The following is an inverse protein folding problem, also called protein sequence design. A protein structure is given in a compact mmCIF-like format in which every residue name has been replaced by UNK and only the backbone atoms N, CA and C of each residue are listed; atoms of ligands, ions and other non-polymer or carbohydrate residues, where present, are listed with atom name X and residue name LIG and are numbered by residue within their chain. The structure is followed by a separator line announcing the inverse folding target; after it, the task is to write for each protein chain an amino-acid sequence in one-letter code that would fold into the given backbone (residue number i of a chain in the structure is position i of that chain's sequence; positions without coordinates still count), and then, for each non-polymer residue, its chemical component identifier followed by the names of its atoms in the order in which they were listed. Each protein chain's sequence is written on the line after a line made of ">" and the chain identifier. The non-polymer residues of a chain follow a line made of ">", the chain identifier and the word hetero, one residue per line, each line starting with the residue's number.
data_IF_648564995874
#
_entry.id   IF_648564995874
#
_cell.length_a   1.000
_cell.length_b   1.000
_cell.length_c   1.000
_cell.angle_alpha   90.00
_cell.angle_beta   90.00
_cell.angle_gamma   90.00
#
_symmetry.space_group_name_H-M   'P 1'
#
loop_
_entity.id
_entity.type
_entity.pdbx_description
1 polymer ?
#
# COMPACT_ATOMS: atom_id res chain seq x y z
N UNK A 1 38.24 -10.74 -6.51
CA UNK A 1 37.76 -10.06 -6.93
C UNK A 1 36.65 -10.54 -8.20
N UNK A 2 35.41 -10.40 -7.55
CA UNK A 2 34.10 -10.88 -8.40
C UNK A 2 33.49 -9.64 -9.35
N UNK A 3 33.60 -9.87 -10.67
CA UNK A 3 33.49 -8.75 -11.73
C UNK A 3 31.35 -9.33 -11.53
N UNK A 4 31.45 -7.63 -11.37
CA UNK A 4 30.14 -7.05 -10.63
C UNK A 4 29.23 -6.61 -12.69
N UNK A 5 28.19 -7.72 -12.74
CA UNK A 5 27.69 -7.57 -13.84
C UNK A 5 27.55 -6.07 -14.37
N UNK A 6 27.58 -5.39 -14.98
CA UNK A 6 27.40 -4.51 -15.58
C UNK A 6 25.58 -4.36 -16.23
N UNK A 7 24.74 -3.00 -15.37
CA UNK A 7 23.68 -3.36 -16.18
C UNK A 7 23.27 -3.06 -17.17
N UNK A 8 21.90 -4.47 -17.76
CA UNK A 8 21.71 -3.99 -18.96
C UNK A 8 21.33 -2.73 -19.21
N UNK A 9 20.93 -2.16 -20.47
CA UNK A 9 20.62 -0.66 -20.95
C UNK A 9 18.94 -0.76 -20.62
N UNK A 10 18.17 0.01 -20.34
CA UNK A 10 17.00 0.18 -19.80
C UNK A 10 16.34 0.03 -21.31
N UNK A 11 15.71 -0.63 -21.44
CA UNK A 11 14.85 -0.77 -22.64
C UNK A 11 13.74 -0.09 -22.91
N UNK A 12 13.77 1.03 -21.67
CA UNK A 12 12.67 2.59 -22.25
C UNK A 12 13.53 3.28 -22.81
N UNK A 13 14.45 3.63 -23.14
CA UNK A 13 15.65 4.54 -24.09
C UNK A 13 15.05 4.09 -25.86
N UNK A 14 15.25 2.72 -25.80
CA UNK A 14 15.67 2.46 -27.27
C UNK A 14 13.84 2.26 -27.33
N UNK A 15 12.79 2.55 -26.51
CA UNK A 15 11.89 2.74 -26.97
C UNK A 15 11.09 3.44 -27.88
N UNK A 16 11.66 4.97 -27.42
CA UNK A 16 11.55 6.38 -27.56
C UNK A 16 11.27 6.65 -29.42
N UNK A 17 12.79 5.99 -30.15
CA UNK A 17 13.06 6.28 -31.71
C UNK A 17 12.58 5.59 -32.64
N UNK A 18 11.62 4.44 -32.40
CA UNK A 18 10.71 3.53 -33.09
C UNK A 18 9.30 4.33 -32.96
N UNK A 19 8.71 4.80 -34.38
CA UNK A 19 7.51 5.28 -34.78
C UNK A 19 6.19 4.16 -34.74
N UNK A 20 5.05 4.17 -34.01
CA UNK A 20 3.94 3.54 -33.73
C UNK A 20 3.55 2.44 -34.62
N UNK A 21 3.77 2.57 -35.80
CA UNK A 21 3.45 1.65 -37.04
C UNK A 21 4.61 0.83 -37.30
N UNK A 22 5.56 1.34 -36.87
CA UNK A 22 7.29 0.34 -37.24
C UNK A 22 6.72 -0.68 -35.86
N UNK A 23 6.86 -0.48 -34.45
CA UNK A 23 6.65 -0.68 -33.71
C UNK A 23 5.60 -1.78 -33.49
N UNK A 24 4.04 -1.77 -33.86
CA UNK A 24 3.33 -2.79 -34.07
C UNK A 24 3.92 -3.58 -35.07
N UNK A 25 4.24 -3.42 -36.34
CA UNK A 25 4.61 -4.40 -36.97
C UNK A 25 5.49 -5.37 -36.42
N UNK A 26 6.50 -4.84 -35.86
CA UNK A 26 7.83 -5.14 -35.42
C UNK A 26 7.29 -6.62 -34.30
N UNK A 27 6.36 -6.12 -33.40
CA UNK A 27 5.44 -6.85 -32.44
C UNK A 27 5.09 -8.07 -33.46
N UNK A 28 4.09 -7.53 -34.05
CA UNK A 28 3.32 -8.67 -35.56
C UNK A 28 4.41 -9.55 -35.61
N UNK A 29 5.82 -9.12 -35.94
CA UNK A 29 6.66 -9.98 -36.74
C UNK A 29 7.26 -11.18 -35.22
N UNK A 30 7.59 -10.41 -34.83
CA UNK A 30 7.72 -11.70 -32.97
C UNK A 30 6.48 -12.11 -32.71
N UNK A 31 5.51 -12.32 -32.82
CA UNK A 31 4.32 -12.97 -32.82
C UNK A 31 4.54 -13.90 -33.45
N UNK A 32 4.53 -13.34 -34.82
CA UNK A 32 4.30 -14.30 -35.99
C UNK A 32 5.61 -15.76 -36.29
N UNK A 33 6.47 -14.54 -36.04
CA UNK A 33 7.86 -15.62 -35.57
C UNK A 33 8.24 -16.63 -34.21
N UNK A 34 7.86 -16.28 -33.53
CA UNK A 34 7.90 -17.01 -32.04
C UNK A 34 8.86 -16.23 -31.38
N UNK A 35 9.71 -15.38 -31.92
CA UNK A 35 10.81 -14.92 -31.41
C UNK A 35 10.58 -13.83 -29.77
N UNK A 36 9.75 -14.15 -29.17
CA UNK A 36 9.84 -13.73 -27.80
C UNK A 36 11.09 -14.40 -26.67
N UNK A 37 10.92 -13.68 -26.13
CA UNK A 37 12.54 -14.44 -24.95
C UNK A 37 11.56 -13.90 -23.59
N UNK A 38 11.78 -14.83 -22.71
CA UNK A 38 11.77 -16.41 -23.18
C UNK A 38 10.82 -16.40 -24.25
N UNK A 39 11.21 -17.89 -25.31
CA UNK A 39 10.01 -18.30 -25.89
C UNK A 39 8.63 -18.76 -25.19
N UNK A 40 7.86 -18.35 -25.92
CA UNK A 40 6.44 -19.40 -25.48
C UNK A 40 6.88 -20.76 -25.12
N UNK A 41 6.11 -20.91 -23.75
CA UNK A 41 6.22 -22.44 -23.26
C UNK A 41 7.56 -22.46 -22.91
N UNK A 42 8.97 -21.88 -22.93
CA UNK A 42 9.87 -21.77 -22.39
C UNK A 42 10.50 -21.10 -20.90
N UNK A 43 9.27 -20.45 -20.35
CA UNK A 43 9.55 -20.08 -19.04
C UNK A 43 9.08 -21.38 -18.14
N UNK A 44 10.09 -21.20 -16.70
CA UNK A 44 9.87 -21.99 -15.74
C UNK A 44 9.35 -21.37 -14.65
N UNK A 45 8.19 -21.56 -14.24
CA UNK A 45 7.64 -21.11 -13.31
C UNK A 45 8.23 -21.58 -11.50
N UNK A 46 9.23 -22.92 -11.96
CA UNK A 46 9.93 -23.59 -10.39
C UNK A 46 8.60 -23.85 -9.51
N UNK A 47 8.71 -23.83 -8.35
CA UNK A 47 7.98 -24.25 -7.48
C UNK A 47 6.52 -23.25 -7.53
N UNK A 48 6.78 -21.96 -8.20
CA UNK A 48 5.03 -21.38 -8.08
C UNK A 48 4.46 -21.79 -9.19
N UNK A 49 4.69 -22.82 -9.83
CA UNK A 49 3.76 -23.26 -11.05
C UNK A 49 2.76 -24.17 -10.14
N UNK A 50 2.06 -23.61 -9.39
CA UNK A 50 0.46 -24.10 -8.39
C UNK A 50 -0.52 -23.23 -8.62
N UNK A 51 -1.44 -23.88 -8.37
CA UNK A 51 -3.07 -22.90 -8.45
C UNK A 51 -3.08 -22.43 -7.23
N UNK A 52 -2.34 -23.03 -5.95
CA UNK A 52 -2.65 -22.64 -4.44
C UNK A 52 -1.13 -21.88 -4.17
N UNK A 53 -1.40 -21.00 -3.19
CA UNK A 53 -0.22 -20.08 -2.75
C UNK A 53 0.34 -21.06 -1.54
N UNK A 54 1.78 -20.31 -1.85
CA UNK A 54 2.85 -21.24 -0.73
C UNK A 54 2.19 -20.91 0.47
N UNK A 55 1.82 -19.62 0.93
CA UNK A 55 1.08 -19.51 2.44
C UNK A 55 -0.26 -19.25 2.35
N UNK A 56 -1.30 -19.07 2.70
CA UNK A 56 -2.20 -19.11 2.60
C UNK A 56 -2.37 -17.63 3.75
N UNK A 57 -1.25 -17.07 4.33
CA UNK A 57 -1.76 -16.47 5.45
C UNK A 57 -0.91 -15.19 5.17
N UNK A 58 -0.59 -14.59 4.39
CA UNK A 58 0.13 -13.46 3.42
C UNK A 58 1.51 -13.75 4.06
N UNK A 59 2.19 -14.64 3.72
CA UNK A 59 3.79 -15.29 4.73
C UNK A 59 3.71 -15.21 6.33
N UNK A 60 3.33 -15.12 7.18
CA UNK A 60 3.08 -14.59 8.43
C UNK A 60 3.48 -16.06 8.61
N UNK A 61 3.02 -17.02 8.61
CA UNK A 61 3.80 -18.51 8.81
C UNK A 61 5.40 -18.84 8.02
N UNK A 62 5.85 -17.90 7.22
CA UNK A 62 6.96 -17.94 6.81
C UNK A 62 8.19 -16.89 7.44
N UNK A 63 7.61 -15.93 8.19
CA UNK A 63 8.22 -14.26 8.35
C UNK A 63 7.40 -13.59 8.22
N UNK A 64 7.97 -11.96 8.06
CA UNK A 64 7.67 -11.09 7.87
C UNK A 64 6.63 -10.81 6.64
N UNK A 65 5.46 -10.48 6.69
CA UNK A 65 4.65 -10.17 5.49
C UNK A 65 5.57 -8.78 4.55
N UNK A 66 5.87 -9.42 2.98
CA UNK A 66 6.03 -8.55 2.48
C UNK A 66 5.74 -7.01 2.38
N UNK A 67 4.59 -7.10 2.56
CA UNK A 67 3.29 -5.69 2.39
C UNK A 67 4.05 -5.35 4.02
N UNK A 68 4.60 -5.64 4.79
CA UNK A 68 5.13 -4.65 5.85
C UNK A 68 6.23 -3.73 5.71
N UNK A 69 7.20 -4.62 4.59
CA UNK A 69 8.16 -3.41 4.68
C UNK A 69 7.81 -2.21 3.97
N UNK A 70 6.65 -2.62 3.34
CA UNK A 70 6.62 -1.09 2.03
C UNK A 70 5.60 -0.51 3.36
N UNK A 71 5.13 -0.32 4.09
CA UNK A 71 3.94 0.50 4.67
C UNK A 71 5.08 0.62 5.87
N UNK A 72 5.46 0.15 6.55
CA UNK A 72 6.68 0.40 7.91
C UNK A 72 7.82 1.74 7.25
N UNK A 73 8.26 0.85 5.90
CA UNK A 73 9.20 1.97 4.61
C UNK A 73 8.36 3.68 5.26
N UNK A 74 7.53 3.23 4.13
CA UNK A 74 6.36 4.74 4.24
C UNK A 74 6.09 5.61 5.20
N UNK A 75 5.85 4.56 6.10
CA UNK A 75 5.48 5.28 7.72
C UNK A 75 6.89 5.67 8.51
N UNK A 76 7.84 5.51 8.06
CA UNK A 76 9.22 5.61 9.07
C UNK A 76 9.92 7.01 8.11
N UNK A 77 9.91 6.74 6.87
CA UNK A 77 10.37 8.31 6.06
C UNK A 77 9.31 9.29 6.66
N UNK A 78 8.07 8.83 6.71
CA UNK A 78 6.47 10.44 7.46
C UNK A 78 6.82 10.48 8.92
N UNK A 79 7.67 9.37 9.59
CA UNK A 79 7.90 9.54 11.46
C UNK A 79 7.69 10.64 11.68
N UNK A 80 8.41 11.72 11.49
CA UNK A 80 8.20 12.89 11.65
C UNK A 80 6.79 14.15 12.06
N UNK A 81 5.59 13.35 11.19
CA UNK A 81 4.12 13.90 11.16
C UNK A 81 3.81 13.26 12.51
N UNK A 82 3.96 11.82 12.87
CA UNK A 82 3.50 10.85 13.76
C UNK A 82 3.88 11.85 15.56
N UNK A 83 2.92 13.28 15.50
CA UNK A 83 3.13 13.92 17.04
C UNK A 83 1.93 14.38 17.99
N UNK A 84 1.96 14.79 18.82
CA UNK A 84 0.83 15.56 19.38
C UNK A 84 -0.59 14.29 19.81
N UNK A 85 -1.69 14.58 19.57
CA UNK A 85 -2.61 13.86 20.13
C UNK A 85 -2.73 12.24 17.86
N UNK A 86 -2.29 11.75 18.36
CA UNK A 86 -2.58 11.01 17.35
C UNK A 86 -3.70 9.52 17.15
N UNK A 87 -4.04 9.25 16.12
CA UNK A 87 -5.16 8.32 15.93
C UNK A 87 -4.42 6.89 15.30
N UNK A 88 -4.45 5.76 15.46
CA UNK A 88 -4.39 4.85 14.86
C UNK A 88 -5.49 4.08 14.54
N UNK A 89 -5.70 2.98 13.68
CA UNK A 89 -6.72 1.52 13.89
C UNK A 89 -5.48 0.53 14.16
N UNK A 90 -7.00 -0.24 15.36
CA UNK A 90 -6.91 -1.47 15.13
C UNK A 90 -5.65 -1.50 16.84
N UNK A 91 -4.91 -1.38 16.96
CA UNK A 91 -3.55 -0.95 17.99
C UNK A 91 -3.03 0.37 17.93
N UNK A 92 -1.57 0.87 18.44
CA UNK A 92 -1.18 1.96 18.95
C UNK A 92 0.46 1.40 18.30
N UNK A 93 1.18 0.24 17.65
CA UNK A 93 1.75 -0.24 17.08
C UNK A 93 2.68 1.15 16.56
N UNK A 94 2.47 1.64 15.39
CA UNK A 94 3.39 2.43 14.87
C UNK A 94 3.23 4.02 15.44
N UNK A 95 1.92 4.00 16.46
CA UNK A 95 2.34 5.56 16.69
C UNK A 95 3.08 5.53 18.21
N UNK A 96 3.40 4.53 18.57
CA UNK A 96 4.28 4.52 19.96
C UNK A 96 6.10 4.00 19.39
N UNK A 97 5.98 3.29 18.51
CA UNK A 97 7.01 3.06 17.84
C UNK A 97 7.81 4.18 16.84
N UNK A 98 6.69 4.57 16.17
CA UNK A 98 7.67 5.57 15.49
C UNK A 98 7.44 6.93 16.01
N UNK A 99 6.71 7.58 16.40
CA UNK A 99 5.88 8.97 16.87
C UNK A 99 7.10 8.89 18.57
N UNK A 100 6.82 7.78 19.34
CA UNK A 100 8.01 8.12 20.65
C UNK A 100 7.20 9.06 21.82
N UNK A 101 8.52 10.16 21.98
CA UNK A 101 8.03 11.02 23.06
C UNK A 101 7.32 12.44 22.42
N UNK A 102 6.98 12.65 21.14
CA UNK A 102 6.58 13.64 20.17
C UNK A 102 5.33 13.24 20.38
N UNK A 103 4.52 11.83 20.52
CA UNK A 103 3.19 11.50 21.08
C UNK A 103 2.98 12.39 22.47
N UNK A 104 1.82 13.06 22.49
CA UNK A 104 1.66 13.66 23.86
C UNK A 104 -0.09 12.67 24.10
N UNK A 105 -0.67 12.25 23.02
CA UNK A 105 -1.92 10.95 23.39
C UNK A 105 -1.94 9.96 22.12
N UNK A 106 -1.85 8.51 22.69
CA UNK A 106 -2.29 7.76 21.45
C UNK A 106 -3.70 7.08 21.80
N UNK A 107 -4.84 7.34 20.66
CA UNK A 107 -6.16 6.80 20.93
C UNK A 107 -5.73 5.98 19.86
N UNK A 108 -7.08 4.62 20.00
CA UNK A 108 -6.94 3.68 19.20
C UNK A 108 -8.65 3.64 18.67
N UNK A 109 -8.32 3.04 17.55
CA UNK A 109 -9.97 3.46 16.65
C UNK A 109 -10.34 1.72 15.94
N UNK A 110 -11.31 1.39 17.01
CA UNK A 110 -11.92 -0.09 16.06
C UNK A 110 -13.67 0.48 16.00
N UNK A 111 -13.44 -0.44 14.88
CA UNK A 111 -15.17 -0.31 14.52
C UNK A 111 -16.26 -1.06 15.34
N UNK A 112 -15.88 -1.97 16.02
CA UNK A 112 -16.37 -2.93 17.19
C UNK A 112 -16.07 -2.63 18.45
N UNK A 113 -16.82 -3.17 19.03
CA UNK A 113 -16.16 -3.51 20.99
C UNK A 113 -15.71 -4.58 21.18
N UNK A 114 -14.90 -4.69 21.91
CA UNK A 114 -14.05 -5.92 21.95
C UNK A 114 -12.31 -5.71 21.95
N UNK A 115 -12.11 -4.68 21.59
CA UNK A 115 -10.63 -5.03 22.01
C UNK A 115 -10.31 -3.90 22.70
N UNK A 116 -9.53 -4.31 23.53
CA UNK A 116 -9.19 -3.81 24.93
C UNK A 116 -8.37 -2.91 24.67
N UNK A 117 -7.72 -2.18 23.54
CA UNK A 117 -6.84 -1.16 23.58
C UNK A 117 -7.39 -0.09 22.86
N UNK A 118 -8.56 -0.43 22.37
CA UNK A 118 -9.62 0.43 21.56
C UNK A 118 -10.15 1.80 22.62
N UNK A 119 -9.92 3.08 22.52
CA UNK A 119 -10.03 4.15 22.74
C UNK A 119 -11.73 4.88 22.32
N UNK A 120 -11.76 4.13 21.16
CA UNK A 120 -13.04 5.36 20.33
C UNK A 120 -13.15 3.78 19.62
N UNK A 121 -14.65 3.49 19.70
CA UNK A 121 -15.38 3.05 18.92
C UNK A 121 -16.23 3.25 17.85
N UNK A 122 -16.21 3.54 17.03
CA UNK A 122 -17.06 4.13 15.53
C UNK A 122 -16.60 3.58 14.08
N UNK A 123 -17.46 3.32 13.79
CA UNK A 123 -17.61 3.28 12.19
C UNK A 123 -17.59 4.97 11.48
N UNK A 124 -16.41 4.84 10.74
CA UNK A 124 -15.62 6.38 10.12
C UNK A 124 -16.59 6.51 9.22
N UNK A 125 -17.79 5.72 8.42
CA UNK A 125 -18.90 5.97 7.59
C UNK A 125 -19.97 6.91 7.77
N UNK A 126 -19.85 6.88 9.59
CA UNK A 126 -20.69 7.59 10.74
C UNK A 126 -20.29 7.67 12.21
N UNK A 127 -19.52 8.29 12.28
CA UNK A 127 -18.85 8.73 13.10
C UNK A 127 -19.34 10.22 13.76
N UNK A 128 -20.24 10.50 13.84
CA UNK A 128 -20.18 12.50 14.69
C UNK A 128 -19.59 12.31 15.69
N UNK A 129 -19.67 11.43 16.69
CA UNK A 129 -19.68 11.53 18.19
C UNK A 129 -17.88 11.29 17.82
N UNK A 130 -17.32 11.94 17.39
CA UNK A 130 -16.25 12.02 17.20
C UNK A 130 -15.78 13.50 16.96
N UNK A 131 -14.93 14.20 18.08
CA UNK A 131 -15.41 16.10 17.24
C UNK A 131 -14.50 16.19 16.21
N UNK A 132 -14.54 17.68 16.02
CA UNK A 132 -13.99 18.13 14.38
C UNK A 132 -12.95 18.18 15.11
N UNK A 133 -11.68 18.52 14.45
CA UNK A 133 -10.00 19.10 14.31
C UNK A 133 -9.56 18.57 15.88
N UNK A 134 -9.61 17.14 15.96
CA UNK A 134 -9.20 16.51 17.18
C UNK A 134 -7.67 16.11 16.91
N UNK A 135 -7.15 15.31 15.78
CA UNK A 135 -6.01 15.07 16.16
C UNK A 135 -5.04 15.28 15.23
N UNK A 136 -4.13 15.24 15.59
CA UNK A 136 -2.81 16.04 14.80
C UNK A 136 -1.87 14.90 14.03
N UNK A 137 -1.99 13.67 14.32
CA UNK A 137 -1.97 13.03 13.00
C UNK A 137 -2.91 11.48 13.32
N UNK A 138 -3.19 11.06 11.98
CA UNK A 138 -4.14 10.12 11.84
C UNK A 138 -3.32 9.09 10.84
N UNK A 139 -3.02 7.70 11.81
CA UNK A 139 -2.57 6.14 10.83
C UNK A 139 -3.23 5.65 10.29
N UNK A 140 -4.13 5.37 9.20
CA UNK A 140 -4.78 4.46 8.99
C UNK A 140 -4.57 3.75 7.48
N UNK A 141 -3.42 2.36 8.33
CA UNK A 141 -3.10 1.85 7.56
C UNK A 141 -3.93 0.30 7.16
N UNK A 142 -3.56 -0.15 5.80
CA UNK A 142 -4.13 -1.33 5.55
C UNK A 142 -5.66 -1.22 5.65
N UNK A 143 -6.96 -0.40 5.39
CA UNK A 143 -8.09 -0.10 6.02
C UNK A 143 -9.17 0.10 5.30
N UNK A 144 -9.03 0.99 4.38
CA UNK A 144 -9.54 1.78 3.37
C UNK A 144 -10.25 0.97 2.49
N UNK A 145 -9.66 -0.16 2.06
CA UNK A 145 -10.20 -1.15 1.14
C UNK A 145 -11.14 -2.03 1.74
N UNK A 146 -10.76 -1.93 3.06
CA UNK A 146 -12.37 -2.65 3.95
C UNK A 146 -13.56 -1.99 4.03
N UNK A 147 -13.86 -0.75 3.82
CA UNK A 147 -14.97 0.36 3.81
C UNK A 147 -15.87 0.50 2.70
N UNK A 148 -16.42 0.18 2.19
CA UNK A 148 -17.69 0.22 1.49
C UNK A 148 -17.88 1.37 0.92
N UNK A 149 -18.23 2.31 2.00
CA UNK A 149 -18.14 3.77 1.42
C UNK A 149 -17.17 4.79 1.41
N UNK A 150 -15.91 4.62 1.43
CA UNK A 150 -14.45 5.37 1.13
C UNK A 150 -15.08 6.32 1.33
N UNK A 151 -15.30 7.47 0.84
CA UNK A 151 -16.05 8.53 0.67
C UNK A 151 -16.41 9.58 2.38
N UNK A 152 -17.22 8.92 2.34
CA UNK A 152 -17.90 9.06 4.14
C UNK A 152 -16.97 9.09 4.96
N UNK A 153 -15.98 8.00 4.80
CA UNK A 153 -14.86 7.58 5.90
C UNK A 153 -14.10 8.58 5.89
N UNK A 154 -13.78 8.65 3.97
CA UNK A 154 -12.67 9.66 4.52
C UNK A 154 -12.76 11.15 4.50
N UNK A 155 -14.09 11.28 4.29
CA UNK A 155 -14.55 12.55 4.74
C UNK A 155 -14.60 12.88 6.03
N UNK A 156 -15.23 12.13 7.11
CA UNK A 156 -15.06 11.71 8.57
C UNK A 156 -13.41 12.21 8.43
N UNK A 157 -12.06 11.02 8.35
CA UNK A 157 -11.42 11.49 8.37
C UNK A 157 -10.21 12.64 8.42
N UNK A 158 -10.97 13.33 7.39
CA UNK A 158 -10.50 15.42 7.01
C UNK A 158 -11.30 16.17 8.48
N UNK A 159 -12.10 15.82 8.49
CA UNK A 159 -13.34 16.58 9.77
C UNK A 159 -12.49 16.43 10.82
N UNK A 160 -12.15 15.23 11.39
CA UNK A 160 -11.71 15.03 13.08
C UNK A 160 -9.88 15.38 12.79
N UNK A 161 -9.48 15.06 11.64
CA UNK A 161 -7.98 15.90 11.71
C UNK A 161 -8.39 17.55 11.83
N UNK A 162 -6.96 17.76 12.61
CA UNK A 162 -6.86 19.56 12.85
C UNK A 162 -6.34 20.38 11.55
N UNK A 163 -6.80 21.35 11.20
CA UNK A 163 -5.88 22.52 10.81
C UNK A 163 -4.56 22.07 10.31
N UNK A 164 -3.64 21.53 9.75
CA UNK A 164 -2.16 21.12 9.76
C UNK A 164 -2.30 20.09 10.14
N UNK A 165 -2.89 18.41 10.51
CA UNK A 165 -3.35 17.82 11.12
C UNK A 165 -2.49 16.77 9.27
N UNK A 166 -2.02 15.53 9.98
CA UNK A 166 -1.37 14.52 8.35
C UNK A 166 -2.39 13.54 8.37
N UNK A 167 -2.96 12.95 7.72
CA UNK A 167 -3.59 11.50 7.35
C UNK A 167 -2.28 10.98 6.72
N UNK A 168 -1.88 9.96 7.33
CA UNK A 168 -0.69 8.73 6.58
C UNK A 168 -1.56 7.52 6.38
N UNK A 169 -2.03 6.88 5.43
CA UNK A 169 -2.62 6.10 4.78
C UNK A 169 -1.64 5.05 3.62
N UNK A 170 -1.84 4.10 4.12
CA UNK A 170 -1.52 2.92 3.61
C UNK A 170 -2.84 1.98 2.39
N UNK A 171 -2.86 1.60 1.14
CA UNK A 171 -3.60 0.37 0.88
C UNK A 171 -3.39 -0.42 0.07
N UNK A 172 -3.61 -1.37 -0.11
CA UNK A 172 -3.18 -2.52 -0.99
C UNK A 172 -3.38 -1.84 -2.67
N UNK A 173 -2.66 -2.59 -3.50
CA UNK A 173 -2.73 -2.61 -4.73
C UNK A 173 -3.01 -4.09 -5.19
N UNK A 174 -2.06 -4.54 -5.92
CA UNK A 174 -1.33 -5.92 -6.13
C UNK A 174 -1.69 -6.84 -4.62
N UNK A 175 -2.87 -7.55 -4.55
CA UNK A 175 -2.96 -8.30 -3.73
C UNK A 175 -3.92 -9.75 -3.35
N UNK A 176 -3.71 -10.57 -3.18
CA UNK A 176 -5.00 -11.38 -2.57
C UNK A 176 -6.10 -10.57 -1.22
N UNK A 177 -7.37 -11.37 -1.91
CA UNK A 177 -8.54 -10.82 -0.90
C UNK A 177 -8.44 -11.17 0.32
N UNK A 178 -8.01 -10.21 1.51
CA UNK A 178 -7.61 -11.21 2.74
C UNK A 178 -9.56 -11.36 3.33
N UNK A 179 -9.36 -12.88 3.73
CA UNK A 179 -10.25 -12.93 4.28
C UNK A 179 -10.26 -13.95 5.65
N UNK A 180 -11.11 -13.30 6.41
CA UNK A 180 -10.89 -13.89 8.22
C UNK A 180 -12.35 -15.40 7.89
N UNK A 181 -10.90 -16.55 7.58
CA UNK A 181 -11.58 -17.80 8.23
C UNK A 181 -11.64 -18.20 9.70
N UNK A 182 -12.92 -18.80 10.29
CA UNK A 182 -13.68 -19.22 9.26
C UNK A 182 -14.81 -18.38 9.06
N UNK A 183 -15.17 -17.03 9.67
CA UNK A 183 -16.04 -16.04 10.12
C UNK A 183 -16.23 -15.39 8.62
N UNK A 184 -15.22 -14.90 7.79
CA UNK A 184 -15.71 -14.24 6.55
C UNK A 184 -16.27 -12.83 6.88
N UNK A 185 -16.20 -12.59 8.30
CA UNK A 185 -16.91 -11.17 8.20
C UNK A 185 -16.48 -10.14 8.04
N UNK A 186 -15.70 -9.53 7.68
CA UNK A 186 -15.24 -8.85 6.89
C UNK A 186 -15.05 -8.76 5.62
N UNK A 187 -15.73 -8.07 5.32
CA UNK A 187 -15.32 -7.45 3.58
C UNK A 187 -14.07 -6.99 3.39
N UNK A 188 -13.94 -6.81 1.79
CA UNK A 188 -12.56 -6.38 1.03
C UNK A 188 -13.41 -6.28 -0.13
N UNK A 189 -13.65 -4.70 -0.28
CA UNK A 189 -14.23 -4.02 -1.65
C UNK A 189 -13.46 -3.73 -2.62
N UNK A 190 -12.09 -3.22 -2.55
CA UNK A 190 -11.40 -2.50 -2.80
C UNK A 190 -10.11 -2.47 -3.50
N UNK A 191 -9.75 -2.29 -4.44
CA UNK A 191 -7.87 -2.66 -5.37
C UNK A 191 -7.85 -1.01 -5.66
N UNK A 192 -6.95 -0.69 -4.86
CA UNK A 192 -6.98 1.04 -5.39
C UNK A 192 -5.00 1.59 -5.95
N UNK A 193 -5.28 2.08 -6.81
CA UNK A 193 -4.13 2.31 -7.55
C UNK A 193 -3.26 4.33 -6.95
N UNK A 194 -2.27 3.84 -7.20
CA UNK A 194 -2.10 5.70 -7.08
C UNK A 194 -2.71 6.73 -7.15
N UNK A 195 -2.98 6.45 -8.73
CA UNK A 195 -3.43 7.64 -9.60
C UNK A 195 -5.74 7.72 -8.73
N UNK A 196 -5.96 6.18 -8.14
CA UNK A 196 -7.42 6.14 -7.72
C UNK A 196 -7.26 6.73 -6.26
N UNK A 197 -6.16 6.89 -5.66
CA UNK A 197 -6.08 7.91 -4.28
C UNK A 197 -5.85 8.90 -4.03
N UNK A 198 -5.00 9.59 -5.25
CA UNK A 198 -5.19 10.62 -5.60
C UNK A 198 -6.14 11.76 -5.78
N UNK A 199 -6.83 10.97 -6.64
CA UNK A 199 -8.63 11.37 -7.10
C UNK A 199 -9.29 11.78 -5.52
N UNK A 200 -8.91 10.42 -5.11
CA UNK A 200 -10.00 10.47 -3.65
C UNK A 200 -9.51 11.55 -3.01
N UNK A 201 -8.18 11.63 -2.75
CA UNK A 201 -7.74 12.74 -1.67
C UNK A 201 -8.24 14.07 -2.37
N UNK A 202 -7.64 14.13 -3.35
CA UNK A 202 -7.85 15.48 -4.08
C UNK A 202 -9.68 16.29 -4.11
N UNK A 203 -10.84 15.20 -4.40
CA UNK A 203 -11.60 15.44 -3.78
C UNK A 203 -12.27 15.91 -2.36
N UNK A 204 -11.65 14.88 -1.66
CA UNK A 204 -12.12 14.63 -0.23
C UNK A 204 -11.20 15.54 1.36
N UNK A 205 -9.90 15.77 0.93
CA UNK A 205 -9.23 16.54 1.55
C UNK A 205 -8.50 18.18 0.33
N UNK A 206 -9.79 18.49 0.35
CA UNK A 206 -9.79 19.53 -0.65
C UNK A 206 -8.51 21.18 0.32
N UNK A 207 -7.39 21.45 -1.02
CA UNK A 207 -6.31 22.18 -0.68
C UNK A 207 -5.41 21.97 0.17
N UNK A 208 -5.51 20.22 0.60
CA UNK A 208 -4.46 19.82 1.21
C UNK A 208 -2.73 19.43 0.63
N UNK A 209 -1.99 19.42 1.09
CA UNK A 209 -0.86 19.22 0.48
C UNK A 209 -0.67 17.54 0.53
N UNK A 210 -1.32 17.03 -0.58
CA UNK A 210 -0.90 15.48 -0.60
C UNK A 210 0.41 14.93 -1.66
N UNK A 211 0.82 13.78 -0.57
CA UNK A 211 1.86 12.80 -1.71
C UNK A 211 1.23 11.69 -1.84
N UNK A 212 1.85 10.77 -3.02
CA UNK A 212 1.13 9.43 -2.75
C UNK A 212 2.38 8.93 -3.14
N UNK A 213 2.42 7.83 -3.18
CA UNK A 213 3.82 6.92 -2.95
C UNK A 213 3.28 5.41 -3.35
N UNK A 214 3.91 5.20 -4.87
CA UNK A 214 3.70 3.66 -5.25
C UNK A 214 4.77 2.88 -4.60
N UNK A 215 4.62 1.45 -4.18
CA UNK A 215 5.46 0.50 -3.94
C UNK A 215 5.67 -0.67 -4.38
N UNK A 216 6.52 -1.46 -4.66
CA UNK A 216 6.61 -2.62 -5.50
C UNK A 216 7.41 -2.60 -6.53
N UNK A 217 7.25 -3.76 -7.40
CA UNK A 217 7.44 -4.37 -8.51
C UNK A 217 6.62 -5.75 -8.73
N UNK A 218 7.26 -6.39 -10.01
CA UNK A 218 6.58 -8.10 -10.46
C UNK A 218 6.97 -8.97 -9.56
N UNK A 219 7.76 -8.72 -9.01
CA UNK A 219 8.72 -9.94 -8.23
C UNK A 219 8.07 -9.78 -7.08
N UNK A 220 8.13 -8.46 -6.43
CA UNK A 220 7.31 -8.84 -5.39
C UNK A 220 6.00 -8.97 -4.57
N UNK A 221 4.96 -8.15 -6.13
CA UNK A 221 4.22 -8.95 -6.36
C UNK A 221 3.67 -10.34 -6.44
N UNK A 222 4.72 -10.66 -7.56
CA UNK A 222 4.22 -12.26 -7.13
C UNK A 222 4.69 -13.09 -5.86
N UNK A 223 5.93 -12.80 -5.47
CA UNK A 223 6.20 -13.47 -4.03
C UNK A 223 5.29 -12.76 -2.65
N UNK A 224 4.78 -12.01 -3.25
CA UNK A 224 3.33 -11.58 -2.12
C UNK A 224 2.31 -12.23 -2.44
N UNK A 225 1.75 -12.59 -3.71
CA UNK A 225 0.48 -12.82 -3.86
C UNK A 225 0.81 -14.62 -3.36
N UNK A 226 1.74 -15.30 -3.83
CA UNK A 226 2.43 -16.72 -3.15
C UNK A 226 2.76 -16.51 -1.60
N UNK A 227 2.32 -15.65 -1.34
CA UNK A 227 2.71 -15.72 0.36
C UNK A 227 4.01 -15.82 0.90
N UNK A 228 5.16 -15.38 0.16
CA UNK A 228 6.36 -15.23 0.57
C UNK A 228 6.60 -14.26 1.83
N UNK A 229 7.37 -14.59 2.93
CA UNK A 229 7.69 -13.74 3.81
C UNK A 229 9.10 -12.60 2.92
N UNK A 230 9.29 -11.31 3.59
CA UNK A 230 10.15 -10.53 3.15
C UNK A 230 11.73 -11.35 3.50
N UNK A 231 12.38 -12.27 4.09
CA UNK A 231 13.29 -12.87 4.47
C UNK A 231 13.62 -13.96 2.95
N UNK A 232 12.79 -13.75 2.36
CA UNK A 232 12.69 -14.71 1.37
C UNK A 232 13.28 -13.74 -0.50
N UNK A 233 13.28 -12.50 -0.17
CA UNK A 233 13.54 -11.77 -1.06
C UNK A 233 15.09 -11.01 -0.51
N UNK A 234 15.61 -10.81 -1.67
CA UNK A 234 16.60 -9.18 -1.17
C UNK A 234 16.50 -8.05 -1.20
N UNK A 235 17.19 -7.00 -0.35
CA UNK A 235 16.59 -6.04 0.09
C UNK A 235 16.55 -5.19 -1.84
N UNK A 236 17.77 -5.25 -2.30
CA UNK A 236 17.44 -4.62 -3.58
C UNK A 236 16.55 -4.92 -4.67
N UNK A 237 15.86 -5.59 -4.10
CA UNK A 237 14.76 -6.39 -5.19
C UNK A 237 12.80 -5.97 -4.57
N UNK A 238 13.63 -5.60 -3.47
CA UNK A 238 12.11 -4.83 -2.80
C UNK A 238 12.14 -3.31 -3.26
N UNK A 239 13.18 -2.65 -2.76
CA UNK A 239 13.46 -1.29 -2.89
C UNK A 239 13.27 -0.52 -4.50
N UNK A 240 13.18 -1.79 -5.28
CA UNK A 240 13.38 -1.38 -6.76
C UNK A 240 12.33 -1.01 -7.37
N UNK A 241 11.73 -0.31 -7.60
CA UNK A 241 9.98 0.22 -7.51
C UNK A 241 9.63 0.15 -9.09
N UNK A 242 8.65 -0.67 -9.63
CA UNK A 242 8.40 0.18 -10.97
C UNK A 242 6.64 0.16 -10.82
N UNK A 243 6.77 1.06 -11.45
CA UNK A 243 4.76 1.88 -11.24
C UNK A 243 3.74 1.12 -11.91
N UNK A 244 4.43 -0.07 -12.79
CA UNK A 244 3.15 -0.53 -13.55
C UNK A 244 2.37 -1.89 -12.53
N UNK A 245 3.55 -1.66 -11.42
CA UNK A 245 3.37 -3.15 -10.09
C UNK A 245 3.20 -2.67 -9.05
N UNK A 246 2.25 -2.05 -8.72
CA UNK A 246 1.76 -1.45 -7.07
C UNK A 246 1.49 -2.45 -6.10
N UNK A 247 2.04 -3.08 -5.10
CA UNK A 247 2.11 -3.81 -4.04
C UNK A 247 0.93 -2.81 -3.15
N UNK A 248 1.69 -2.27 -2.56
CA UNK A 248 1.61 -1.07 -1.54
C UNK A 248 1.33 0.23 -2.00
N UNK A 249 0.10 1.15 -1.50
CA UNK A 249 -0.05 2.71 -2.27
C UNK A 249 0.23 3.43 -0.68
N UNK A 250 1.23 4.20 -0.42
CA UNK A 250 1.08 5.00 0.75
C UNK A 250 0.69 6.41 0.52
N UNK A 251 -0.10 6.82 1.06
CA UNK A 251 -0.22 8.55 0.77
C UNK A 251 -0.24 9.39 2.25
N UNK A 252 0.30 10.66 2.56
CA UNK A 252 0.10 11.55 3.00
C UNK A 252 -0.84 12.74 2.29
N UNK A 253 -1.72 13.18 3.46
CA UNK A 253 -2.43 14.03 3.05
C UNK A 253 -2.67 15.31 4.36
N UNK A 254 -2.10 16.48 4.35
CA UNK A 254 -2.02 17.70 5.35
C UNK A 254 -3.36 18.48 5.03
N UNK A 255 -4.01 18.27 6.05
CA UNK A 255 -5.05 19.32 5.74
C UNK A 255 -4.86 21.02 6.06
N UNK A 256 -5.48 21.59 4.91
CA UNK A 256 -5.00 23.17 4.98
C UNK A 256 -5.17 23.48 6.41
N UNK A 257 -4.43 24.47 6.83
CA UNK A 257 -4.25 25.07 7.70
C UNK A 257 -5.73 26.22 7.56
N UNK A 258 -5.85 27.18 8.39
CA UNK A 258 -7.19 27.88 8.01
C UNK A 258 -6.15 29.30 7.76
#
# INVERSE_FOLDING_TARGET
>A
MADNPTPAPSRTAARSLIGPKLRAWLVGQQRKHRLQWPRKGGVSFGDLRRVTPISAKFGLDRGKPIDRYYIERFLADHAHFIRGRCLELGDAYYTTTLGKDQVTKADVLHVVAGNPEATIIADLTDAPHIPSDTFDCIIFTQSLQMITDMHAALATLHRILKPGGVLLLTTSGISKVGRRKPRDDWGEYWRLTAQGVEVLLAELFPGADVEVIPYGNVLAATAYLHGLALEELEPAELDYVDPDFEVIVGARATKRSS
#
